data_IF_155803085172
#
_entry.id   IF_155803085172
#
_cell.length_a   1.000
_cell.length_b   1.000
_cell.length_c   1.000
_cell.angle_alpha   90.00
_cell.angle_beta   90.00
_cell.angle_gamma   90.00
#
_symmetry.space_group_name_H-M   'P 1'
#
loop_
_entity.id
_entity.type
_entity.pdbx_description
1 polymer ?
#
# COMPACT_ATOMS: atom_id res chain seq x y z
N UNK A 1 19.55 -7.41 7.54
CA UNK A 1 18.76 -8.07 6.68
C UNK A 1 17.40 -8.09 7.81
N UNK A 2 16.10 -7.05 7.24
CA UNK A 2 15.27 -6.69 7.90
C UNK A 2 14.15 -7.55 7.42
N UNK A 3 13.15 -8.08 8.28
CA UNK A 3 12.60 -8.91 7.81
C UNK A 3 11.28 -8.47 8.52
N UNK A 4 9.95 -8.11 7.33
CA UNK A 4 8.89 -7.46 7.93
C UNK A 4 7.74 -8.47 7.78
N UNK A 5 6.56 -8.42 8.53
CA UNK A 5 5.59 -8.84 8.83
C UNK A 5 4.05 -8.27 8.74
N UNK A 6 3.50 -9.25 7.44
CA UNK A 6 2.15 -8.50 7.80
C UNK A 6 1.12 -9.37 7.87
N UNK A 7 -0.39 -8.99 8.59
CA UNK A 7 -1.30 -9.61 9.04
C UNK A 7 -2.66 -9.50 8.54
N UNK A 8 -2.87 -9.65 7.07
CA UNK A 8 -4.03 -8.81 6.19
C UNK A 8 -4.70 -10.54 5.95
N UNK A 9 -5.93 -9.87 5.89
CA UNK A 9 -7.36 -10.98 5.43
C UNK A 9 -7.00 -10.82 3.69
N UNK A 10 -7.60 -11.78 3.21
CA UNK A 10 -6.91 -11.83 1.95
C UNK A 10 -8.20 -11.29 0.72
N UNK A 11 -9.38 -10.86 1.50
CA UNK A 11 -10.41 -10.43 0.81
C UNK A 11 -10.95 -9.16 1.55
N UNK A 12 -10.62 -7.90 1.46
CA UNK A 12 -11.58 -6.74 1.83
C UNK A 12 -11.03 -5.85 0.68
N UNK A 13 -11.91 -5.17 0.21
CA UNK A 13 -12.50 -3.65 -0.35
C UNK A 13 -12.36 -2.85 1.00
N UNK A 14 -10.94 -1.91 0.27
CA UNK A 14 -10.70 -1.25 1.82
C UNK A 14 -9.84 -1.32 2.69
N UNK A 15 -9.07 -2.46 2.69
CA UNK A 15 -8.74 -3.46 4.05
C UNK A 15 -7.15 -1.89 3.93
N UNK A 16 -7.45 -1.82 5.48
CA UNK A 16 -6.56 -1.15 6.43
C UNK A 16 -5.57 -1.93 7.18
N UNK A 17 -4.23 -1.96 6.83
CA UNK A 17 -3.83 -2.70 7.84
C UNK A 17 -2.27 -2.74 8.13
N UNK A 18 -1.23 -2.83 9.16
CA UNK A 18 0.16 -2.20 9.93
C UNK A 18 0.95 -3.62 9.38
N UNK A 19 2.02 -2.71 8.92
CA UNK A 19 3.61 -4.14 8.60
C UNK A 19 4.16 -3.57 9.92
N UNK A 20 4.74 -4.89 10.43
CA UNK A 20 5.38 -4.98 11.87
C UNK A 20 7.30 -5.23 11.14
N UNK A 21 7.51 -4.84 12.18
CA UNK A 21 9.17 -5.18 12.07
C UNK A 21 9.28 -6.66 13.40
N UNK A 22 10.88 -7.16 13.57
CA UNK A 22 10.63 -8.45 14.26
C UNK A 22 10.66 -8.28 16.08
N UNK A 23 10.55 -7.03 15.95
CA UNK A 23 10.15 -6.65 17.60
C UNK A 23 8.48 -6.30 17.74
N UNK A 24 7.52 -6.47 16.82
CA UNK A 24 6.28 -6.40 16.76
C UNK A 24 5.68 -5.04 16.42
N UNK A 25 6.82 -4.07 15.75
CA UNK A 25 6.40 -2.53 16.47
C UNK A 25 5.68 -2.38 14.59
N UNK A 26 5.06 -1.59 14.74
CA UNK A 26 4.55 -1.59 13.40
C UNK A 26 5.34 -0.34 12.96
N UNK A 27 5.70 -0.60 11.86
CA UNK A 27 6.67 0.70 11.14
C UNK A 27 6.12 1.10 10.03
N UNK A 28 4.77 0.70 9.49
CA UNK A 28 4.25 1.14 8.06
C UNK A 28 3.01 0.85 8.55
N UNK A 29 1.89 1.72 7.54
CA UNK A 29 0.64 1.57 7.50
C UNK A 29 0.12 1.84 6.13
N UNK A 30 -0.67 0.34 5.61
CA UNK A 30 -0.99 0.30 4.47
C UNK A 30 -2.74 0.19 4.26
N UNK A 31 -3.17 1.46 3.31
CA UNK A 31 -4.58 2.00 3.35
C UNK A 31 -5.12 1.66 2.08
N UNK A 32 -6.09 0.80 1.93
CA UNK A 32 -6.63 0.35 0.70
C UNK A 32 -7.95 1.66 0.14
N UNK A 33 -8.05 2.39 -1.00
CA UNK A 33 -9.13 3.12 -1.40
C UNK A 33 -10.60 2.35 -1.42
N UNK A 34 -11.56 2.89 -1.24
CA UNK A 34 -13.17 2.18 -1.63
C UNK A 34 -13.64 2.75 -2.51
N UNK A 35 -14.76 2.48 -3.17
CA UNK A 35 -15.72 2.84 -4.11
C UNK A 35 -14.90 3.41 -5.30
N UNK A 36 -13.76 3.15 -5.38
CA UNK A 36 -12.65 3.11 -6.60
C UNK A 36 -12.17 2.08 -7.91
N UNK A 37 -12.08 2.62 -8.75
CA UNK A 37 -12.00 1.73 -10.08
C UNK A 37 -10.56 1.52 -10.35
N UNK A 38 -10.36 -0.25 -9.54
CA UNK A 38 -9.59 -0.80 -9.70
C UNK A 38 -9.00 -0.27 -8.41
N UNK A 39 -7.69 -0.87 -8.13
CA UNK A 39 -6.94 -0.87 -6.73
C UNK A 39 -6.31 0.65 -6.13
N UNK A 40 -6.33 0.93 -5.43
CA UNK A 40 -5.34 1.93 -4.78
C UNK A 40 -4.79 1.72 -3.42
N UNK A 41 -3.82 2.15 -3.41
CA UNK A 41 -2.95 1.73 -1.96
C UNK A 41 -2.01 3.23 -1.59
N UNK A 42 -2.61 3.23 -0.31
CA UNK A 42 -1.64 4.19 0.45
C UNK A 42 -0.48 3.69 1.13
N UNK A 43 0.93 3.92 1.21
CA UNK A 43 2.09 3.55 2.48
C UNK A 43 2.24 4.94 2.95
N UNK A 44 2.17 4.68 4.15
CA UNK A 44 2.46 5.56 5.28
C UNK A 44 3.43 5.01 6.02
N UNK A 45 4.71 6.18 6.46
CA UNK A 45 5.75 5.67 7.83
C UNK A 45 4.92 5.76 9.17
N UNK A 46 5.59 5.22 9.94
CA UNK A 46 5.37 5.28 11.23
C UNK A 46 4.93 6.55 12.09
N UNK A 47 5.47 7.95 11.33
CA UNK A 47 5.11 9.06 11.51
C UNK A 47 3.07 9.86 11.21
N UNK A 48 2.86 8.81 10.19
CA UNK A 48 1.60 8.76 9.83
C UNK A 48 2.04 9.38 8.64
N UNK A 49 2.55 9.73 7.35
CA UNK A 49 3.38 10.39 6.36
C UNK A 49 3.29 9.45 5.73
N UNK A 50 2.74 9.69 4.31
CA UNK A 50 2.64 9.14 3.12
C UNK A 50 3.71 9.20 2.31
N UNK A 51 4.43 8.07 2.40
CA UNK A 51 5.83 7.55 1.47
C UNK A 51 5.72 7.60 -0.11
N UNK A 52 4.21 5.97 -0.11
CA UNK A 52 3.92 5.86 -1.72
C UNK A 52 2.83 5.41 -1.50
N UNK A 53 1.96 6.10 -3.04
CA UNK A 53 0.85 5.82 -3.37
C UNK A 53 0.97 4.57 -4.41
N UNK A 54 0.31 4.00 -4.61
CA UNK A 54 0.57 2.42 -5.75
C UNK A 54 -0.89 2.67 -6.75
N UNK A 55 -1.57 2.93 -7.29
CA UNK A 55 -2.41 2.82 -8.56
C UNK A 55 -2.34 1.51 -9.14
N UNK A 56 -3.58 1.08 -9.61
CA UNK A 56 -3.64 0.09 -10.65
C UNK A 56 -4.08 0.85 -11.84
N UNK A 57 -3.21 0.72 -12.96
CA UNK A 57 -3.72 0.82 -14.31
C UNK A 57 -5.12 0.65 -14.87
N UNK A 58 -6.52 1.11 -15.29
CA UNK A 58 -7.27 0.66 -15.74
C UNK A 58 -7.05 -0.04 -17.38
N UNK A 59 -8.06 -0.45 -17.90
CA UNK A 59 -7.96 -0.92 -19.06
C UNK A 59 -6.58 -1.55 -20.06
N UNK A 60 -5.84 -2.23 -18.93
CA UNK A 60 -4.65 -3.25 -19.77
C UNK A 60 -5.10 -4.73 -19.61
N UNK A 61 -4.24 -5.07 -20.39
CA UNK A 61 -4.74 -6.58 -20.50
C UNK A 61 -4.16 -7.44 -19.26
N UNK A 62 -3.15 -7.24 -18.91
CA UNK A 62 -2.26 -7.70 -17.51
C UNK A 62 -2.17 -6.37 -16.71
N UNK A 63 -2.16 -6.97 -15.46
CA UNK A 63 -1.90 -6.02 -14.21
C UNK A 63 -0.54 -4.88 -14.28
N UNK A 64 -1.26 -4.31 -14.32
CA UNK A 64 -0.02 -2.86 -14.39
C UNK A 64 0.07 -1.41 -12.99
N UNK A 65 0.73 -1.44 -12.25
CA UNK A 65 0.16 -0.36 -10.80
C UNK A 65 1.68 0.65 -11.66
N UNK A 66 1.54 1.67 -11.35
CA UNK A 66 2.32 2.63 -11.02
C UNK A 66 2.51 3.19 -9.50
N UNK A 67 3.52 3.43 -9.12
CA UNK A 67 4.41 3.36 -7.65
C UNK A 67 4.21 5.01 -8.10
N UNK A 68 4.00 5.81 -6.59
CA UNK A 68 4.09 7.51 -6.78
C UNK A 68 4.92 7.86 -5.50
N UNK A 69 5.69 8.66 -5.58
CA UNK A 69 6.42 9.44 -4.30
C UNK A 69 6.00 10.78 -4.18
N UNK A 70 4.96 11.34 -3.77
CA UNK A 70 4.55 12.34 -3.90
C UNK A 70 3.87 12.54 -5.14
N UNK A 71 4.26 13.09 -6.16
CA UNK A 71 3.25 13.72 -7.41
C UNK A 71 4.82 12.98 -8.44
N UNK A 72 5.54 11.87 -7.88
CA UNK A 72 6.54 11.89 -8.62
C UNK A 72 6.35 9.96 -9.09
N UNK A 73 6.54 9.54 -10.64
CA UNK A 73 6.48 8.73 -10.64
C UNK A 73 7.43 8.00 -10.68
N UNK A 74 7.58 6.90 -9.77
CA UNK A 74 8.92 5.65 -9.65
C UNK A 74 9.06 4.87 -10.30
N UNK A 75 7.55 4.26 -10.94
CA UNK A 75 7.59 2.48 -11.35
C UNK A 75 6.52 2.43 -12.06
#
# INVERSE_FOLDING_TARGET
MTILYIKQKVFSIGDKYNIYNEAGQPVFTVQGEVFTFGAKIHLYDATGAEIFFIQQKLFRFLPEYHIYSGNTLRA
#
